data_IF_196141798783
#
_entry.id   IF_196141798783
#
_cell.length_a   1.000
_cell.length_b   1.000
_cell.length_c   1.000
_cell.angle_alpha   90.00
_cell.angle_beta   90.00
_cell.angle_gamma   90.00
#
_symmetry.space_group_name_H-M   'P 1'
#
loop_
_entity.id
_entity.type
_entity.pdbx_description
1 polymer ?
#
# COMPACT_ATOMS: atom_id res chain seq x y z
N UNK A 1 -4.46 18.58 2.99
CA UNK A 1 -4.79 17.69 4.14
C UNK A 1 -4.91 16.18 3.55
N UNK A 2 -4.59 15.10 4.55
CA UNK A 2 -3.64 14.14 3.82
C UNK A 2 -4.86 12.86 4.40
N UNK A 3 -4.69 12.18 3.66
CA UNK A 3 -5.70 10.92 3.98
C UNK A 3 -4.23 9.52 3.56
N UNK A 4 -4.28 8.24 4.48
CA UNK A 4 -3.24 7.39 4.32
C UNK A 4 -4.10 6.34 3.72
N UNK A 5 -3.65 6.07 2.71
CA UNK A 5 -4.07 4.26 2.21
C UNK A 5 -3.19 3.28 2.56
N UNK A 6 -3.85 1.92 2.88
CA UNK A 6 -2.99 1.24 3.15
C UNK A 6 -3.99 -0.45 2.78
N UNK A 7 -2.80 -1.75 2.92
CA UNK A 7 -3.56 -2.58 2.35
C UNK A 7 -4.49 -3.63 3.54
N UNK A 8 -4.34 -3.16 5.16
CA UNK A 8 -5.34 -3.47 5.90
C UNK A 8 -4.87 -4.38 6.63
N UNK A 9 -3.33 -5.42 6.49
CA UNK A 9 -2.33 -5.75 7.50
C UNK A 9 -2.39 -5.90 8.52
N UNK A 10 -3.05 -6.81 9.31
CA UNK A 10 -2.85 -6.65 11.15
C UNK A 10 -1.62 -6.14 11.68
N UNK A 11 -0.51 -6.44 10.59
CA UNK A 11 0.97 -6.75 11.26
C UNK A 11 2.02 -5.34 10.75
N UNK A 12 3.13 -5.29 10.79
CA UNK A 12 4.43 -4.81 10.13
C UNK A 12 4.02 -3.34 9.58
N UNK A 13 4.60 -2.93 8.44
CA UNK A 13 4.60 -1.56 7.79
C UNK A 13 3.08 -0.59 7.97
N UNK A 14 2.08 -1.62 7.41
CA UNK A 14 0.78 -0.95 7.33
C UNK A 14 -0.02 -0.80 8.75
N UNK A 15 0.28 -1.87 9.29
CA UNK A 15 -0.50 -1.33 10.87
C UNK A 15 0.10 -0.14 11.72
N UNK A 16 1.48 -0.32 11.58
CA UNK A 16 2.39 0.69 11.87
C UNK A 16 1.73 2.39 11.95
N UNK A 17 1.55 2.10 10.10
CA UNK A 17 0.83 3.37 9.74
C UNK A 17 -0.15 3.82 10.08
N UNK A 18 -1.17 2.44 10.45
CA UNK A 18 -2.58 2.62 10.70
C UNK A 18 -2.69 3.47 12.35
N UNK A 19 -1.69 3.30 12.52
CA UNK A 19 -2.08 3.39 14.84
C UNK A 19 -1.26 4.55 14.20
N UNK A 20 0.03 5.14 13.65
CA UNK A 20 0.38 6.12 13.78
C UNK A 20 -1.08 7.40 13.02
N UNK A 21 -1.77 7.07 11.81
CA UNK A 21 -2.64 7.62 11.52
C UNK A 21 -3.92 7.96 12.32
N UNK A 22 -4.19 7.14 13.07
CA UNK A 22 -5.74 7.05 14.54
C UNK A 22 -4.67 8.02 15.55
N UNK A 23 -3.32 7.70 15.69
CA UNK A 23 -2.86 8.52 16.82
C UNK A 23 -2.98 9.98 16.58
N UNK A 24 -2.52 10.69 15.15
CA UNK A 24 -3.14 12.07 15.04
C UNK A 24 -4.30 12.51 14.09
N UNK A 25 -5.31 11.53 14.45
CA UNK A 25 -6.75 12.05 13.38
C UNK A 25 -6.26 12.32 12.35
N UNK A 26 -5.48 11.44 11.04
CA UNK A 26 -5.11 11.34 9.84
C UNK A 26 -6.59 10.45 9.23
N UNK A 27 -7.18 11.06 8.49
CA UNK A 27 -8.16 9.93 7.75
C UNK A 27 -7.57 8.34 7.01
N UNK A 28 -8.03 7.43 7.33
CA UNK A 28 -7.37 6.10 6.40
C UNK A 28 -8.41 5.34 5.80
N UNK A 29 -8.15 4.76 4.77
CA UNK A 29 -8.69 3.63 4.03
C UNK A 29 -8.29 2.36 3.70
N UNK A 30 -8.59 1.34 4.23
CA UNK A 30 -8.14 0.59 4.69
C UNK A 30 -8.73 -0.44 2.87
N UNK A 31 -7.38 -1.01 2.27
CA UNK A 31 -8.15 -1.91 1.13
C UNK A 31 -7.28 -3.15 0.96
N UNK A 32 -8.52 -3.61 1.77
CA UNK A 32 -8.27 -5.45 2.10
C UNK A 32 -8.52 -6.33 1.30
N UNK A 33 -7.57 -7.15 1.16
CA UNK A 33 -8.20 -8.26 -0.40
C UNK A 33 -9.41 -9.38 -0.03
N UNK A 34 -9.92 -8.73 -1.10
CA UNK A 34 -11.18 -9.75 -1.16
C UNK A 34 -11.00 -11.54 -1.80
N UNK A 35 -11.12 -12.15 -0.77
CA UNK A 35 -10.29 -13.46 -1.53
C UNK A 35 -11.59 -14.49 -1.92
N UNK A 36 -12.66 -14.08 -1.75
CA UNK A 36 -13.95 -14.22 -2.06
C UNK A 36 -14.14 -14.61 -3.82
N UNK A 37 -13.85 -13.06 -3.87
CA UNK A 37 -13.49 -12.61 -5.54
C UNK A 37 -12.62 -13.01 -6.54
N UNK A 38 -11.48 -12.98 -5.49
CA UNK A 38 -10.10 -13.48 -6.93
C UNK A 38 -9.23 -14.05 -6.31
N UNK A 39 -9.42 -14.67 -5.18
CA UNK A 39 -8.74 -15.97 -4.14
C UNK A 39 -7.11 -15.91 -4.37
N UNK A 40 -6.43 -16.27 -5.01
CA UNK A 40 -4.83 -16.34 -4.84
C UNK A 40 -4.30 -14.62 -5.20
N UNK A 41 -5.11 -14.37 -6.28
CA UNK A 41 -4.75 -12.94 -7.14
C UNK A 41 -5.23 -12.14 -6.27
N UNK A 42 -6.31 -11.50 -5.17
CA UNK A 42 -6.84 -10.80 -4.18
C UNK A 42 -5.42 -9.80 -3.65
N UNK A 43 -4.40 -9.86 -3.16
CA UNK A 43 -3.24 -9.48 -2.65
C UNK A 43 -3.02 -8.38 -3.97
N UNK A 44 -2.85 -8.63 -4.82
CA UNK A 44 -2.97 -8.06 -6.35
C UNK A 44 -3.74 -7.53 -6.85
N UNK A 45 -4.80 -7.65 -6.67
CA UNK A 45 -6.04 -7.07 -7.07
C UNK A 45 -6.49 -5.79 -6.14
N UNK A 46 -6.23 -6.07 -4.83
CA UNK A 46 -6.05 -4.26 -3.66
C UNK A 46 -5.04 -3.63 -4.10
N UNK A 47 -4.35 -4.01 -4.99
CA UNK A 47 -3.34 -3.25 -5.12
C UNK A 47 -4.03 -1.90 -6.75
N UNK A 48 -4.65 -2.80 -7.07
CA UNK A 48 -5.19 -2.22 -8.13
C UNK A 48 -6.25 -1.01 -7.90
N UNK A 49 -6.92 -1.81 -7.20
CA UNK A 49 -8.06 -1.17 -6.46
C UNK A 49 -7.57 0.94 -5.94
N UNK A 50 -6.01 0.15 -4.97
CA UNK A 50 -5.57 1.03 -4.14
C UNK A 50 -4.79 2.45 -5.10
N UNK A 51 -4.26 2.01 -5.97
CA UNK A 51 -3.69 3.12 -7.42
C UNK A 51 -4.59 3.58 -8.18
N UNK A 52 -5.75 3.05 -8.22
CA UNK A 52 -6.80 3.80 -9.00
C UNK A 52 -7.81 4.74 -8.49
N UNK A 53 -7.65 5.08 -6.88
CA UNK A 53 -8.17 6.23 -6.68
C UNK A 53 -6.73 7.28 -6.90
N UNK A 54 -5.80 7.01 -7.69
CA UNK A 54 -4.75 7.72 -7.85
C UNK A 54 -4.11 8.92 -6.65
N UNK A 55 -3.38 8.18 -6.03
CA UNK A 55 -2.88 8.36 -4.48
C UNK A 55 -1.50 9.57 -5.27
N UNK A 56 -1.02 10.44 -4.47
CA UNK A 56 -0.31 11.89 -4.86
C UNK A 56 1.32 11.09 -4.75
N UNK A 57 1.18 10.11 -4.43
CA UNK A 57 2.25 8.87 -3.88
C UNK A 57 2.63 7.56 -3.28
N UNK A 58 3.50 7.02 -3.03
CA UNK A 58 3.15 5.83 -2.32
C UNK A 58 4.94 5.56 -1.80
N UNK A 59 4.30 5.12 -0.54
CA UNK A 59 6.03 4.77 0.21
C UNK A 59 5.82 3.05 0.41
N UNK A 60 6.69 2.38 -0.03
CA UNK A 60 7.02 1.18 -0.02
C UNK A 60 8.07 0.62 0.82
N UNK A 61 7.54 -0.11 1.70
CA UNK A 61 8.66 -0.96 2.97
C UNK A 61 8.91 -2.27 2.26
N UNK A 62 10.41 -3.05 2.45
CA UNK A 62 10.76 -4.65 2.08
C UNK A 62 9.40 -5.38 2.41
N UNK A 63 9.63 -6.25 1.64
CA UNK A 63 7.99 -7.66 1.72
C UNK A 63 7.91 -8.55 0.49
N UNK A 64 7.00 -9.04 0.33
CA UNK A 64 7.19 -9.72 -0.52
C UNK A 64 6.76 -9.49 -2.09
N UNK A 65 6.57 -10.07 -3.68
CA UNK A 65 5.96 -9.98 -4.46
C UNK A 65 5.11 -8.64 -4.59
N UNK A 66 4.14 -9.11 -3.31
CA UNK A 66 3.32 -7.74 -3.52
C UNK A 66 3.73 -6.41 -3.58
N UNK A 67 4.28 -6.14 -2.60
CA UNK A 67 5.04 -5.12 -2.21
C UNK A 67 5.37 -4.21 -3.46
N UNK A 68 6.60 -5.25 -3.97
CA UNK A 68 7.40 -5.04 -5.78
C UNK A 68 6.20 -5.02 -6.64
N UNK A 69 5.09 -5.81 -6.66
CA UNK A 69 3.76 -5.32 -7.62
C UNK A 69 3.41 -3.98 -7.30
N UNK A 70 3.02 -3.56 -6.54
CA UNK A 70 2.34 -2.22 -5.46
C UNK A 70 3.47 -1.22 -6.42
N UNK A 71 4.92 -1.63 -6.09
CA UNK A 71 5.62 -0.58 -6.45
C UNK A 71 5.87 -0.24 -7.74
N UNK A 72 5.67 -1.35 -8.65
CA UNK A 72 5.97 -1.40 -10.05
C UNK A 72 4.74 -0.71 -11.10
N UNK A 73 3.48 -1.56 -10.37
CA UNK A 73 2.40 -0.56 -10.75
C UNK A 73 2.00 1.27 -10.23
N UNK A 74 2.86 1.71 -9.66
CA UNK A 74 2.38 2.69 -9.16
C UNK A 74 3.42 3.92 -9.92
N UNK A 75 4.71 3.24 -10.41
CA UNK A 75 5.91 3.78 -11.32
C UNK A 75 5.41 4.00 -12.65
N UNK A 76 4.65 2.61 -12.91
CA UNK A 76 4.09 2.11 -14.23
C UNK A 76 3.07 3.65 -14.63
N UNK A 77 2.38 3.97 -13.90
CA UNK A 77 1.03 5.28 -13.67
C UNK A 77 2.00 6.35 -13.66
N UNK A 78 3.10 6.44 -13.29
CA UNK A 78 3.49 7.77 -12.67
C UNK A 78 3.60 8.64 -11.51
N UNK A 79 2.80 7.47 -10.60
CA UNK A 79 2.83 7.91 -9.31
C UNK A 79 4.34 8.11 -8.77
N UNK A 80 4.88 8.99 -7.96
CA UNK A 80 5.81 8.83 -7.20
C UNK A 80 6.02 7.63 -6.34
N UNK A 81 7.15 7.09 -6.51
CA UNK A 81 7.12 5.92 -5.50
C UNK A 81 8.58 6.20 -5.01
N UNK A 82 8.81 5.95 -3.19
CA UNK A 82 9.77 6.42 -2.17
C UNK A 82 9.68 4.94 -1.76
N UNK A 83 11.18 4.11 -1.92
CA UNK A 83 11.30 2.78 -1.43
C UNK A 83 12.29 2.95 0.03
N UNK A 84 11.90 2.51 1.17
CA UNK A 84 12.51 2.37 2.02
C UNK A 84 13.28 0.64 1.90
N UNK A 85 14.76 0.75 2.36
CA UNK A 85 14.79 -0.57 2.69
C UNK A 85 15.88 -1.55 1.36
N UNK A 86 16.22 -0.55 0.67
CA UNK A 86 16.76 -1.04 -0.70
C UNK A 86 18.51 -0.47 -0.09
N UNK A 87 18.55 -1.73 0.93
CA UNK A 87 20.34 -1.51 1.01
C UNK A 87 21.11 -2.95 0.58
N UNK A 88 21.51 -2.92 -0.73
CA UNK A 88 22.30 -3.16 -0.90
C UNK A 88 23.53 -2.08 -1.52
N UNK A 89 24.21 -1.93 -0.27
CA UNK A 89 25.59 -0.80 -1.24
C UNK A 89 26.29 -1.33 -2.27
#
# INVERSE_FOLDING_TARGET
DMVLLHGGSPKGAEKIASLWADSRKVPQVAFKPDWTKHAKAAPFKRNDQMLNVVPIGVVIFPGTGIQDNLADKARKMGIPVYRFGSGGA
#
